data_IF_383143840156
#
_entry.id   IF_383143840156
#
_cell.length_a   1.000
_cell.length_b   1.000
_cell.length_c   1.000
_cell.angle_alpha   90.00
_cell.angle_beta   90.00
_cell.angle_gamma   90.00
#
_symmetry.space_group_name_H-M   'P 1'
#
loop_
_entity.id
_entity.type
_entity.pdbx_description
1 polymer ?
#
# COMPACT_ATOMS: atom_id res chain seq x y z
N UNK A 1 -38.41 -9.11 6.06
CA UNK A 1 -38.62 -7.17 5.73
C UNK A 1 -37.69 -6.71 5.60
N UNK A 2 -37.73 -6.43 3.90
CA UNK A 2 -36.95 -6.19 3.26
C UNK A 2 -36.49 -4.28 3.37
N UNK A 3 -35.77 -3.68 3.27
CA UNK A 3 -35.63 -2.30 3.71
C UNK A 3 -34.89 -1.75 1.76
N UNK A 4 -35.65 -0.88 1.03
CA UNK A 4 -35.88 -0.43 -0.05
C UNK A 4 -34.78 0.07 -0.40
N UNK A 5 -33.95 0.08 -1.08
CA UNK A 5 -32.66 1.31 -1.95
C UNK A 5 -33.60 2.50 -2.19
N UNK A 6 -33.50 3.71 -1.81
CA UNK A 6 -33.74 4.99 -2.53
C UNK A 6 -33.27 5.09 -3.47
N UNK A 7 -33.83 5.10 -4.73
CA UNK A 7 -32.76 5.79 -5.79
C UNK A 7 -33.85 6.98 -6.48
N UNK A 8 -33.34 7.88 -6.15
CA UNK A 8 -34.02 9.71 -6.52
C UNK A 8 -32.84 9.96 -7.23
N UNK A 9 -32.51 9.83 -8.19
CA UNK A 9 -33.05 10.61 -9.19
C UNK A 9 -32.83 12.05 -9.66
N UNK A 10 -31.76 12.11 -10.64
CA UNK A 10 -31.88 12.87 -11.29
C UNK A 10 -32.68 14.03 -11.97
N UNK A 11 -33.05 14.98 -12.07
CA UNK A 11 -33.10 16.16 -13.32
C UNK A 11 -33.04 17.35 -12.93
N UNK A 12 -32.60 18.41 -13.64
CA UNK A 12 -32.44 19.65 -13.69
C UNK A 12 -33.40 20.15 -14.25
N UNK A 13 -33.88 21.38 -12.67
CA UNK A 13 -35.46 22.19 -13.07
C UNK A 13 -35.09 23.07 -14.10
N UNK A 14 -35.87 23.92 -15.57
CA UNK A 14 -35.36 24.55 -16.26
C UNK A 14 -36.30 25.17 -16.10
N UNK A 15 -35.92 26.71 -16.44
CA UNK A 15 -36.39 27.55 -17.44
C UNK A 15 -37.68 28.12 -16.77
N UNK A 16 -37.41 28.93 -15.65
CA UNK A 16 -38.77 30.41 -15.27
C UNK A 16 -38.30 31.47 -15.74
N UNK A 17 -38.29 32.04 -17.16
CA UNK A 17 -38.72 33.40 -17.65
C UNK A 17 -40.28 33.76 -17.18
N UNK A 18 -40.79 34.55 -16.20
CA UNK A 18 -42.14 35.43 -16.90
C UNK A 18 -41.89 36.69 -15.55
N UNK A 19 -42.03 37.87 -16.16
CA UNK A 19 -42.49 39.01 -15.69
C UNK A 19 -41.12 40.39 -14.90
N UNK A 20 -41.21 40.54 -16.19
CA UNK A 20 -40.99 42.68 -15.89
C UNK A 20 -41.26 43.16 -16.79
N UNK A 21 -42.18 43.90 -16.45
CA UNK A 21 -42.38 45.17 -17.74
C UNK A 21 -41.06 46.44 -17.93
N UNK A 22 -41.08 47.00 -18.97
CA UNK A 22 -40.96 48.53 -19.31
C UNK A 22 -39.19 48.50 -19.07
N UNK A 23 -38.85 48.99 -20.07
CA UNK A 23 -37.56 50.04 -20.41
C UNK A 23 -36.36 50.31 -19.67
N UNK A 24 -35.57 49.89 -19.60
CA UNK A 24 -34.41 50.38 -19.59
C UNK A 24 -32.94 49.55 -20.54
N UNK A 25 -33.18 49.85 -21.15
CA UNK A 25 -31.98 49.33 -22.05
C UNK A 25 -30.32 50.26 -21.60
N UNK A 26 -29.86 48.98 -20.98
CA UNK A 26 -28.33 49.38 -20.89
C UNK A 26 -27.37 48.56 -22.00
N UNK A 27 -26.38 48.80 -22.42
CA UNK A 27 -25.65 48.37 -23.22
C UNK A 27 -25.39 47.27 -23.24
N UNK A 28 -25.41 46.01 -23.56
CA UNK A 28 -25.25 44.72 -23.68
C UNK A 28 -23.51 44.56 -23.54
N UNK A 29 -23.16 44.89 -22.71
CA UNK A 29 -21.78 44.07 -22.35
C UNK A 29 -21.51 42.47 -22.29
N UNK A 30 -21.30 42.08 -23.49
CA UNK A 30 -20.95 40.37 -23.32
C UNK A 30 -19.74 40.51 -22.59
N UNK A 31 -20.07 40.56 -20.90
CA UNK A 31 -18.96 39.50 -20.19
C UNK A 31 -18.49 38.47 -21.05
N UNK A 32 -17.74 38.46 -21.59
CA UNK A 32 -17.03 37.48 -22.19
C UNK A 32 -16.53 36.23 -21.00
N UNK A 33 -16.53 35.67 -20.28
CA UNK A 33 -15.78 35.02 -19.49
C UNK A 33 -14.68 34.22 -20.54
N UNK A 34 -13.95 34.70 -20.24
CA UNK A 34 -12.36 34.68 -20.93
C UNK A 34 -12.45 33.59 -19.94
N UNK A 35 -12.60 32.17 -20.29
CA UNK A 35 -11.68 31.06 -19.41
C UNK A 35 -10.77 31.13 -19.49
N UNK A 36 -9.62 31.46 -18.72
CA UNK A 36 -8.52 31.86 -18.57
C UNK A 36 -7.70 29.99 -19.38
N UNK A 37 -6.73 30.06 -20.16
CA UNK A 37 -6.52 28.69 -20.60
C UNK A 37 -5.70 28.35 -19.14
N UNK A 38 -6.06 26.93 -18.85
CA UNK A 38 -5.75 26.46 -17.52
C UNK A 38 -4.12 26.50 -17.13
N UNK A 39 -3.64 27.38 -16.42
CA UNK A 39 -2.30 27.59 -16.12
C UNK A 39 -1.41 26.44 -16.35
N UNK A 40 -0.23 26.54 -17.15
CA UNK A 40 0.14 25.31 -17.02
C UNK A 40 0.69 24.35 -15.64
N UNK A 41 0.42 23.37 -15.58
CA UNK A 41 0.42 22.38 -14.89
C UNK A 41 2.00 22.69 -13.80
N UNK A 42 2.09 22.84 -12.90
CA UNK A 42 3.80 22.69 -12.55
C UNK A 42 3.94 21.66 -12.69
N UNK A 43 5.41 21.24 -13.59
CA UNK A 43 6.05 20.24 -13.14
C UNK A 43 6.46 19.54 -11.84
N UNK A 44 5.80 17.99 -11.83
CA UNK A 44 5.91 17.57 -11.21
C UNK A 44 7.87 17.19 -10.82
N UNK A 45 7.87 17.44 -9.40
CA UNK A 45 9.67 17.21 -8.87
C UNK A 45 9.26 15.21 -9.30
N UNK A 46 11.04 15.22 -9.38
CA UNK A 46 11.42 14.18 -10.31
C UNK A 46 11.10 13.05 -8.91
N UNK A 47 10.83 12.00 -9.29
CA UNK A 47 10.55 10.68 -8.99
C UNK A 47 9.07 11.01 -8.06
N UNK A 48 8.16 11.69 -8.35
CA UNK A 48 6.93 11.66 -8.09
C UNK A 48 5.93 11.39 -9.34
N UNK A 49 4.76 10.72 -9.04
CA UNK A 49 3.80 10.63 -10.15
C UNK A 49 2.16 10.91 -9.40
N UNK A 50 1.52 11.34 -10.58
CA UNK A 50 0.02 11.83 -9.77
C UNK A 50 -0.60 10.37 -10.68
N UNK A 51 -1.57 10.24 -9.27
CA UNK A 51 -2.84 8.97 -9.95
C UNK A 51 -4.19 9.46 -10.48
N UNK A 52 -4.57 8.88 -10.59
CA UNK A 52 -6.17 9.01 -11.15
C UNK A 52 -7.06 10.07 -10.71
N UNK A 53 -6.76 10.40 -9.13
CA UNK A 53 -7.41 11.18 -8.38
C UNK A 53 -6.31 12.92 -8.43
N UNK A 54 -5.11 12.56 -9.03
CA UNK A 54 -4.31 13.42 -8.97
C UNK A 54 -3.03 13.77 -7.65
N UNK A 55 -2.72 12.76 -6.89
CA UNK A 55 -2.76 12.58 -5.52
C UNK A 55 -1.40 12.50 -5.95
N UNK A 56 -0.21 13.49 -5.47
CA UNK A 56 1.18 12.94 -6.01
C UNK A 56 1.89 11.47 -5.08
N UNK A 57 2.66 10.60 -5.43
CA UNK A 57 3.31 9.74 -4.70
C UNK A 57 3.98 9.10 -5.14
N UNK A 58 5.41 8.69 -4.56
CA UNK A 58 6.53 7.98 -4.85
C UNK A 58 6.52 7.16 -6.34
N UNK A 59 6.62 7.19 -7.73
CA UNK A 59 7.59 6.70 -8.73
C UNK A 59 7.40 5.21 -8.86
N UNK A 60 8.13 4.40 -7.56
CA UNK A 60 7.95 2.83 -7.09
C UNK A 60 7.21 2.30 -6.79
N UNK A 61 6.31 3.19 -6.83
CA UNK A 61 4.54 2.33 -5.95
C UNK A 61 3.80 2.23 -7.03
N UNK A 62 4.32 2.64 -8.65
CA UNK A 62 3.17 2.58 -9.66
C UNK A 62 2.67 1.54 -10.26
N UNK A 63 3.72 0.57 -9.77
CA UNK A 63 3.54 -0.42 -11.14
C UNK A 63 1.94 -1.51 -10.88
N UNK A 64 1.94 -0.76 -9.79
CA UNK A 64 -0.05 -2.00 -9.30
C UNK A 64 -0.34 -1.41 -7.83
N UNK A 65 -1.93 -1.86 -8.05
CA UNK A 65 -2.70 -1.33 -6.60
C UNK A 65 -2.12 -1.84 -5.45
N UNK A 66 -2.05 -3.36 -5.48
CA UNK A 66 -1.07 -3.67 -4.34
C UNK A 66 0.04 -2.87 -3.74
N UNK A 67 0.76 -2.34 -4.34
CA UNK A 67 1.92 -2.08 -4.29
C UNK A 67 1.08 -0.09 -3.87
N UNK A 68 0.69 -0.01 -4.66
CA UNK A 68 0.12 1.76 -4.29
C UNK A 68 -0.45 1.45 -2.54
N UNK A 69 -1.13 0.35 -2.47
CA UNK A 69 -1.53 0.43 -1.12
C UNK A 69 -0.87 -0.17 0.09
N UNK A 70 0.42 -0.73 -0.34
CA UNK A 70 1.41 -0.91 0.34
C UNK A 70 2.05 0.43 1.15
N UNK A 71 2.24 0.99 0.14
CA UNK A 71 3.15 2.21 0.09
C UNK A 71 2.37 3.41 0.94
N UNK A 72 1.34 3.34 0.57
CA UNK A 72 0.02 4.67 1.31
C UNK A 72 -0.44 4.24 2.95
N UNK A 73 -0.14 2.82 3.29
CA UNK A 73 -0.53 2.23 4.34
C UNK A 73 0.19 1.63 5.60
N UNK A 74 1.80 1.40 4.47
CA UNK A 74 2.67 0.37 5.59
C UNK A 74 4.08 0.83 5.18
N UNK A 75 4.44 1.17 4.24
CA UNK A 75 5.83 1.85 4.03
C UNK A 75 6.06 3.35 4.92
N UNK A 76 7.11 3.83 5.69
CA UNK A 76 7.29 4.82 6.58
C UNK A 76 6.30 4.85 7.64
N UNK A 77 5.21 3.87 8.04
CA UNK A 77 4.99 4.04 9.31
C UNK A 77 5.58 3.24 10.41
N UNK A 78 5.70 3.89 11.55
CA UNK A 78 6.14 3.19 12.79
C UNK A 78 5.23 2.35 12.76
N UNK A 79 6.32 0.80 13.30
CA UNK A 79 6.03 -0.53 13.77
C UNK A 79 6.31 -0.31 15.17
N UNK A 80 5.32 -1.09 16.07
CA UNK A 80 6.03 -1.36 17.33
C UNK A 80 5.98 -2.74 17.88
N UNK A 81 5.09 -3.43 17.17
CA UNK A 81 4.37 -4.87 17.11
C UNK A 81 5.99 -5.77 16.44
N UNK A 82 6.47 -6.67 17.35
CA UNK A 82 7.76 -7.06 16.78
C UNK A 82 7.41 -8.24 16.45
N UNK A 83 6.35 -8.99 16.15
CA UNK A 83 5.90 -10.29 15.45
C UNK A 83 6.12 -9.48 13.79
N UNK A 84 5.47 -8.38 13.53
CA UNK A 84 5.50 -7.81 12.08
C UNK A 84 6.82 -7.34 12.08
N UNK A 85 7.32 -6.65 13.17
CA UNK A 85 9.05 -6.11 12.91
C UNK A 85 9.41 -7.52 12.19
N UNK A 86 9.44 -8.82 13.01
CA UNK A 86 10.66 -9.75 12.64
C UNK A 86 9.73 -10.60 11.05
N UNK A 87 8.51 -10.00 10.74
CA UNK A 87 8.18 -10.31 9.58
C UNK A 87 8.88 -9.65 8.71
N UNK A 88 8.78 -8.51 8.71
CA UNK A 88 9.38 -7.30 7.73
C UNK A 88 11.00 -7.66 7.31
N UNK A 89 11.39 -8.08 8.57
CA UNK A 89 13.46 -8.19 8.47
C UNK A 89 13.39 -9.28 7.46
N UNK A 90 12.81 -10.55 8.03
CA UNK A 90 13.18 -11.86 7.17
C UNK A 90 12.30 -11.35 5.45
N UNK A 91 11.39 -10.78 5.31
CA UNK A 91 11.07 -10.58 4.01
C UNK A 91 11.76 -9.51 2.88
N UNK A 92 12.34 -8.47 3.50
CA UNK A 92 13.74 -7.59 3.27
C UNK A 92 14.96 -8.80 2.86
N UNK A 93 14.89 -9.87 3.82
CA UNK A 93 15.99 -10.61 3.75
C UNK A 93 16.09 -11.63 2.44
N UNK A 94 14.55 -11.92 2.26
CA UNK A 94 14.14 -12.43 0.98
C UNK A 94 14.34 -11.70 -0.66
N UNK A 95 14.34 -10.00 -0.18
CA UNK A 95 14.44 -9.56 -1.44
C UNK A 95 15.25 -9.35 -2.30
N UNK A 96 16.60 -9.80 -1.27
CA UNK A 96 18.02 -9.43 -2.00
C UNK A 96 18.38 -10.47 -3.76
N UNK A 97 18.39 -9.82 -4.76
CA UNK A 97 18.20 -9.92 -6.14
C UNK A 97 17.05 -10.13 -6.22
N UNK A 98 15.75 -9.83 -5.82
CA UNK A 98 14.55 -9.56 -6.26
C UNK A 98 13.74 -8.15 -6.41
N UNK A 99 12.82 -8.04 -7.06
CA UNK A 99 11.99 -7.11 -6.78
C UNK A 99 11.33 -6.59 -5.76
N UNK A 100 11.15 -5.96 -4.46
CA UNK A 100 9.95 -5.71 -3.68
C UNK A 100 8.43 -6.40 -4.23
N UNK A 101 7.90 -5.88 -5.21
CA UNK A 101 7.04 -6.30 -5.55
C UNK A 101 6.55 -7.82 -5.47
N UNK A 102 7.53 -8.59 -6.20
CA UNK A 102 8.21 -9.91 -6.20
C UNK A 102 7.40 -10.56 -4.49
N UNK A 103 8.08 -10.25 -3.43
CA UNK A 103 7.99 -10.26 -2.22
C UNK A 103 6.57 -9.82 -1.81
N UNK A 104 6.07 -9.02 -1.98
CA UNK A 104 4.81 -8.75 -1.58
C UNK A 104 3.86 -9.12 -2.38
N UNK A 105 3.89 -9.58 -3.46
CA UNK A 105 2.57 -10.57 -3.73
C UNK A 105 2.92 -12.20 -3.59
N UNK A 106 4.05 -12.22 -2.67
CA UNK A 106 4.27 -13.98 -2.09
C UNK A 106 4.11 -13.83 -0.54
N UNK A 107 3.47 -12.56 -0.11
CA UNK A 107 3.42 -12.23 1.49
C UNK A 107 2.71 -13.52 2.76
N UNK A 108 1.31 -13.66 2.05
CA UNK A 108 0.54 -14.57 2.37
C UNK A 108 0.92 -15.98 2.33
N UNK A 109 1.91 -16.50 1.39
CA UNK A 109 2.66 -17.75 1.01
C UNK A 109 3.77 -17.59 2.48
N UNK A 110 4.68 -16.65 2.10
CA UNK A 110 5.38 -16.65 3.36
C UNK A 110 4.52 -16.91 4.89
N UNK A 111 3.67 -16.04 4.96
CA UNK A 111 3.03 -15.98 6.65
C UNK A 111 2.44 -18.00 6.68
N UNK A 112 1.83 -18.24 5.22
CA UNK A 112 1.35 -19.73 5.80
C UNK A 112 2.77 -20.51 5.83
N UNK A 113 3.82 -20.73 5.38
CA UNK A 113 4.79 -21.49 4.97
C UNK A 113 5.62 -21.16 6.40
N UNK A 114 6.07 -20.00 7.06
CA UNK A 114 6.53 -19.65 8.29
C UNK A 114 5.53 -19.44 9.52
N UNK A 115 4.67 -20.08 9.51
CA UNK A 115 3.56 -20.23 11.00
C UNK A 115 3.34 -18.58 10.94
N UNK A 116 2.88 -18.13 10.35
CA UNK A 116 2.72 -16.54 10.33
C UNK A 116 3.94 -15.51 11.11
N UNK A 117 5.00 -15.62 10.87
CA UNK A 117 6.20 -15.68 11.65
C UNK A 117 6.14 -15.41 12.90
N UNK A 118 5.70 -16.30 13.57
CA UNK A 118 6.12 -16.79 14.86
C UNK A 118 7.76 -17.01 15.37
N UNK A 119 8.32 -16.46 16.13
CA UNK A 119 9.42 -16.64 16.03
C UNK A 119 10.28 -18.07 16.89
N UNK A 120 9.19 -18.11 17.60
CA UNK A 120 9.15 -19.46 18.72
C UNK A 120 8.61 -20.89 18.07
N UNK A 121 7.98 -20.65 16.72
CA UNK A 121 7.69 -21.86 16.12
C UNK A 121 8.73 -21.92 15.15
N UNK A 122 8.76 -20.90 14.11
CA UNK A 122 10.13 -21.27 13.12
C UNK A 122 11.69 -21.60 13.59
N UNK A 123 12.03 -20.97 14.82
CA UNK A 123 12.94 -21.28 16.00
C UNK A 123 13.24 -22.98 15.98
N UNK A 124 12.45 -23.55 15.70
CA UNK A 124 12.35 -25.41 16.17
C UNK A 124 12.08 -25.99 14.70
N UNK A 125 12.08 -24.82 13.88
CA UNK A 125 12.18 -25.88 12.37
C UNK A 125 13.61 -26.41 12.09
N UNK A 126 12.98 -27.68 11.68
CA UNK A 126 14.80 -28.52 11.51
C UNK A 126 14.76 -29.13 9.66
N UNK A 127 15.68 -29.33 9.31
CA UNK A 127 16.60 -29.94 8.53
C UNK A 127 15.05 -30.54 7.57
N UNK A 128 14.26 -31.15 7.68
CA UNK A 128 12.88 -31.60 7.34
C UNK A 128 12.17 -30.37 6.86
N UNK A 129 11.73 -29.93 7.37
CA UNK A 129 10.89 -28.27 7.25
C UNK A 129 12.02 -27.27 6.06
N UNK A 130 13.42 -27.47 6.40
CA UNK A 130 13.81 -26.66 5.25
C UNK A 130 13.84 -27.55 4.16
N UNK A 131 14.02 -28.51 3.75
CA UNK A 131 13.57 -29.26 2.62
C UNK A 131 12.03 -29.39 2.44
N UNK A 132 11.04 -29.52 3.19
CA UNK A 132 9.46 -28.76 2.60
C UNK A 132 9.14 -27.58 2.00
N UNK A 133 9.98 -26.45 2.68
CA UNK A 133 10.20 -25.38 2.19
C UNK A 133 10.63 -24.74 0.93
N UNK A 134 11.70 -25.47 0.54
CA UNK A 134 12.30 -25.29 -0.57
C UNK A 134 12.05 -25.88 -1.57
N UNK A 135 10.67 -26.75 -1.30
CA UNK A 135 9.85 -27.53 -2.60
C UNK A 135 9.04 -26.40 -2.70
N UNK A 136 8.46 -25.53 -1.50
CA UNK A 136 7.12 -25.18 -1.31
C UNK A 136 7.02 -23.60 -2.84
N UNK A 137 6.05 -23.67 -3.83
CA UNK A 137 5.69 -22.67 -4.79
C UNK A 137 5.07 -21.36 -4.39
N UNK A 138 4.88 -21.12 -3.55
CA UNK A 138 4.33 -20.17 -2.99
C UNK A 138 5.07 -18.80 -2.44
N UNK A 139 5.98 -19.56 -1.63
CA UNK A 139 7.69 -18.36 -1.81
C UNK A 139 8.75 -18.67 -2.39
N UNK A 140 9.51 -18.05 -2.43
CA UNK A 140 10.98 -18.14 -2.93
C UNK A 140 11.21 -19.02 -2.10
N UNK A 141 12.01 -19.73 -3.13
CA UNK A 141 12.57 -21.29 -3.08
C UNK A 141 13.93 -21.44 -3.27
N UNK A 142 14.88 -20.87 -2.19
CA UNK A 142 16.02 -20.13 -1.80
C UNK A 142 16.57 -21.17 -0.72
N UNK A 143 16.98 -22.10 -0.60
CA UNK A 143 17.64 -22.64 1.13
C UNK A 143 18.48 -21.64 1.64
N UNK A 144 19.47 -20.83 1.41
CA UNK A 144 20.32 -19.93 2.63
C UNK A 144 19.65 -18.99 2.87
N UNK A 145 17.84 -18.73 2.19
CA UNK A 145 17.37 -17.74 2.64
C UNK A 145 16.02 -18.12 3.24
N UNK A 146 15.81 -19.42 3.42
CA UNK A 146 14.35 -19.97 4.38
C UNK A 146 15.54 -20.52 5.72
N UNK A 147 16.85 -20.58 5.18
CA UNK A 147 17.67 -20.77 6.79
C UNK A 147 18.35 -19.81 7.62
N UNK A 148 18.44 -18.68 6.93
CA UNK A 148 18.31 -17.72 7.13
C UNK A 148 17.32 -16.73 8.29
N UNK A 149 16.05 -17.39 7.40
CA UNK A 149 14.84 -16.89 8.38
C UNK A 149 14.77 -17.67 9.93
N UNK A 150 15.07 -18.65 9.33
CA UNK A 150 15.29 -19.88 10.87
C UNK A 150 16.49 -19.73 12.37
N UNK A 151 17.27 -18.92 11.34
CA UNK A 151 18.19 -18.56 11.95
C UNK A 151 17.98 -17.30 12.94
N UNK A 152 17.56 -16.27 11.82
CA UNK A 152 16.97 -15.24 12.76
C UNK A 152 15.84 -14.69 13.63
N UNK A 153 14.83 -16.03 13.53
CA UNK A 153 13.69 -16.32 14.63
C UNK A 153 14.63 -17.08 15.92
N UNK A 154 15.55 -17.41 15.70
CA UNK A 154 16.51 -18.07 17.17
C UNK A 154 17.03 -16.41 18.03
N UNK A 155 17.79 -15.61 16.55
CA UNK A 155 18.27 -14.44 17.28
C UNK A 155 17.57 -13.57 17.34
N UNK A 156 16.25 -13.57 17.53
CA UNK A 156 15.17 -12.45 17.55
C UNK A 156 14.78 -13.06 19.38
N UNK A 157 14.71 -14.15 19.60
CA UNK A 157 14.49 -14.73 20.91
C UNK A 157 15.75 -14.67 21.84
N UNK A 158 16.53 -14.85 21.28
CA UNK A 158 17.87 -14.05 22.04
C UNK A 158 18.13 -12.65 22.81
N UNK A 159 17.64 -12.14 21.25
CA UNK A 159 17.46 -10.67 21.69
C UNK A 159 16.72 -9.67 22.58
N UNK A 160 15.50 -10.79 22.56
CA UNK A 160 14.25 -10.48 23.23
C UNK A 160 14.61 -10.94 24.76
N UNK A 161 15.10 -12.06 25.33
CA UNK A 161 15.65 -11.89 26.60
C UNK A 161 16.67 -11.29 27.59
N UNK A 162 17.46 -10.40 26.39
CA UNK A 162 18.66 -9.36 26.80
C UNK A 162 18.09 -7.76 26.90
N UNK A 163 17.20 -7.52 25.95
CA UNK A 163 16.73 -6.09 25.59
C UNK A 163 15.36 -6.05 25.59
N UNK A 164 14.28 -6.99 26.29
CA UNK A 164 12.79 -7.00 26.56
C UNK A 164 11.94 -7.35 25.26
N UNK A 165 12.40 -6.70 23.88
CA UNK A 165 11.84 -6.70 23.27
C UNK A 165 12.65 -6.69 21.37
N UNK A 166 12.29 -6.77 20.36
CA UNK A 166 12.96 -6.35 19.33
C UNK A 166 12.71 -5.06 18.66
N UNK A 167 11.41 -4.59 19.13
CA UNK A 167 11.15 -3.28 18.79
C UNK A 167 12.02 -2.06 19.47
N UNK A 168 12.05 -2.86 20.61
CA UNK A 168 13.22 -2.02 21.87
C UNK A 168 14.69 -1.38 20.96
N UNK A 169 15.11 -2.37 20.60
CA UNK A 169 16.10 -2.56 20.35
C UNK A 169 16.59 -2.10 18.90
N UNK A 170 15.64 -1.59 18.20
CA UNK A 170 15.45 -0.99 16.86
C UNK A 170 15.23 0.34 16.69
#
# INVERSE_FOLDING_TARGET
>A
MARSVDTRGARPAACGLQGLPGAWRAPFLECAMTLAAPEPATPMSAGLFADEAGCPRCSWCQATPLYRHYHDHEWGFPVVDDRRLFEKLCLEGFQAGLSWLTILNRREGFRAAFARFDAEAIAAFDAQDVERLVQDAAIVRHRGKIESTIHNARRVLALRREFGSLAHYV
#
